data_IF_290654672764
#
_entry.id   IF_290654672764
#
_cell.length_a   1.000
_cell.length_b   1.000
_cell.length_c   1.000
_cell.angle_alpha   90.00
_cell.angle_beta   90.00
_cell.angle_gamma   90.00
#
_symmetry.space_group_name_H-M   'P 1'
#
loop_
_entity.id
_entity.type
_entity.pdbx_description
1 polymer ?
#
# COMPACT_ATOMS: atom_id res chain seq x y z
N UNK A 1 -23.06 -3.63 -6.25
CA UNK A 1 -22.49 -2.74 -4.96
C UNK A 1 -21.00 -3.23 -4.76
N UNK A 2 -20.15 -2.67 -5.39
CA UNK A 2 -18.03 -3.66 -5.56
C UNK A 2 -18.13 -3.40 -4.09
N UNK A 3 -18.05 -4.54 -3.49
CA UNK A 3 -16.86 -4.96 -2.25
C UNK A 3 -16.24 -3.79 -2.30
N UNK A 4 -16.23 -2.99 -1.33
CA UNK A 4 -15.19 -1.85 -1.06
C UNK A 4 -14.17 -2.48 -0.86
N UNK A 5 -13.50 -3.76 -0.09
CA UNK A 5 -13.05 -4.23 0.47
C UNK A 5 -11.60 -5.25 -0.37
N UNK A 6 -11.94 -5.26 -1.96
CA UNK A 6 -10.70 -5.71 -2.92
C UNK A 6 -10.10 -4.48 -3.39
N UNK A 7 -10.70 -2.98 -3.63
CA UNK A 7 -10.11 -1.75 -4.26
C UNK A 7 -9.28 -0.93 -2.55
N UNK A 8 -8.61 -1.72 -1.99
CA UNK A 8 -8.36 -0.60 -1.08
C UNK A 8 -7.41 0.39 -1.52
N UNK A 9 -7.16 1.56 -1.07
CA UNK A 9 -6.47 2.31 -1.40
C UNK A 9 -5.32 2.34 -1.68
N UNK A 10 -4.06 1.49 -0.91
CA UNK A 10 -3.17 0.65 -1.61
C UNK A 10 -3.19 0.20 -2.77
N UNK A 11 -4.30 -0.72 -3.45
CA UNK A 11 -4.18 -1.27 -4.61
C UNK A 11 -4.87 -0.30 -5.66
N UNK A 12 -5.75 0.99 -5.38
CA UNK A 12 -5.51 1.73 -6.47
C UNK A 12 -4.63 2.49 -6.61
N UNK A 13 -3.62 2.89 -5.29
CA UNK A 13 -2.36 3.61 -5.36
C UNK A 13 -1.57 2.86 -6.40
N UNK A 14 -1.28 1.60 -6.46
CA UNK A 14 -0.46 0.83 -6.89
C UNK A 14 -0.47 0.73 -8.73
N UNK A 15 -2.09 0.82 -8.56
CA UNK A 15 -2.63 0.91 -10.34
C UNK A 15 -2.17 1.81 -11.10
N UNK A 16 -2.60 3.12 -10.24
CA UNK A 16 -2.61 4.61 -10.62
C UNK A 16 -1.09 4.81 -10.36
N UNK A 17 -0.39 4.37 -10.27
CA UNK A 17 1.11 5.08 -10.02
C UNK A 17 2.36 3.45 -11.20
N UNK A 18 1.06 2.86 -11.35
CA UNK A 18 1.55 1.53 -12.18
C UNK A 18 2.80 1.28 -11.69
N UNK A 19 2.76 0.78 -10.45
CA UNK A 19 3.59 -0.21 -9.39
C UNK A 19 4.09 -1.51 -10.16
N UNK A 20 5.12 -1.87 -10.03
CA UNK A 20 5.46 -3.71 -10.44
C UNK A 20 4.76 -4.43 -9.55
N UNK A 21 4.66 -3.97 -8.36
CA UNK A 21 4.08 -5.17 -7.55
C UNK A 21 3.73 -4.14 -5.88
N UNK A 22 2.48 -4.27 -5.35
CA UNK A 22 2.45 -3.94 -4.16
C UNK A 22 3.17 -4.75 -2.60
N UNK A 23 4.01 -4.28 -1.89
CA UNK A 23 5.25 -4.48 -1.36
C UNK A 23 4.18 -5.44 -0.20
N UNK A 24 5.20 -6.65 0.26
CA UNK A 24 5.03 -7.66 0.91
C UNK A 24 3.81 -6.92 2.43
N UNK A 25 3.24 -7.79 3.24
CA UNK A 25 2.65 -7.05 4.46
C UNK A 25 4.03 -7.61 5.10
N UNK A 26 3.85 -6.51 6.46
CA UNK A 26 4.78 -6.50 7.38
C UNK A 26 4.14 -6.14 8.63
N UNK A 27 4.63 -6.90 10.00
CA UNK A 27 3.97 -7.06 10.69
C UNK A 27 4.70 -6.19 11.62
N UNK A 28 4.76 -5.19 12.25
CA UNK A 28 5.52 -4.02 13.03
C UNK A 28 5.26 -5.09 14.52
N UNK A 29 6.80 -5.19 15.11
CA UNK A 29 6.36 -6.33 16.24
C UNK A 29 6.24 -5.40 17.51
N UNK A 30 6.42 -4.04 18.02
CA UNK A 30 5.68 -3.54 18.79
C UNK A 30 4.16 -3.61 18.98
N UNK A 31 3.51 -3.62 17.73
CA UNK A 31 2.06 -3.34 17.60
C UNK A 31 1.52 -4.77 17.78
N UNK A 32 2.26 -5.54 17.16
CA UNK A 32 1.72 -7.66 17.44
C UNK A 32 2.37 -7.62 19.04
N UNK A 33 3.10 -7.45 19.88
CA UNK A 33 3.11 -7.57 21.29
C UNK A 33 2.10 -6.58 22.21
N UNK A 34 2.09 -5.21 21.45
CA UNK A 34 1.10 -4.85 22.00
C UNK A 34 -0.58 -5.43 21.61
N UNK A 35 -0.69 -5.78 21.41
CA UNK A 35 -2.01 -6.67 20.38
C UNK A 35 -2.61 -7.69 21.38
N UNK A 36 -1.59 -8.10 22.14
CA UNK A 36 -1.50 -9.23 22.96
C UNK A 36 -1.13 -9.13 24.13
N UNK A 37 -1.24 -7.95 24.60
CA UNK A 37 -1.27 -7.55 26.04
C UNK A 37 0.57 -7.57 26.53
N UNK A 38 1.32 -7.48 25.31
CA UNK A 38 2.70 -8.02 26.10
C UNK A 38 3.60 -6.77 25.56
N UNK A 39 3.29 -5.42 25.55
CA UNK A 39 3.91 -4.03 25.09
C UNK A 39 5.09 -4.03 26.24
N UNK A 40 5.33 -4.39 27.41
CA UNK A 40 6.82 -4.23 28.15
C UNK A 40 7.38 -5.40 27.59
N UNK A 41 7.35 -6.41 27.31
CA UNK A 41 8.32 -7.62 26.54
C UNK A 41 8.89 -7.29 25.01
N UNK A 42 8.02 -6.07 24.55
CA UNK A 42 8.47 -6.01 23.25
C UNK A 42 9.92 -5.75 22.65
N UNK A 43 10.41 -4.74 23.29
CA UNK A 43 12.26 -4.83 23.63
C UNK A 43 12.77 -5.99 23.87
N UNK A 44 12.08 -6.52 24.63
CA UNK A 44 13.19 -8.19 25.10
C UNK A 44 12.81 -9.24 24.03
N UNK A 45 11.82 -9.41 23.27
CA UNK A 45 11.63 -9.87 21.78
C UNK A 45 11.99 -9.40 20.92
N UNK A 46 12.40 -8.20 20.76
CA UNK A 46 12.86 -7.52 19.80
C UNK A 46 14.70 -8.20 19.82
N UNK A 47 15.55 -7.79 20.97
CA UNK A 47 16.39 -7.96 21.29
C UNK A 47 17.19 -9.46 20.98
N UNK A 48 15.91 -10.62 21.25
CA UNK A 48 16.24 -12.00 21.17
C UNK A 48 16.32 -12.45 19.19
N UNK A 49 15.24 -11.27 18.72
CA UNK A 49 15.28 -11.71 17.39
C UNK A 49 16.53 -11.19 16.66
N UNK A 50 17.33 -10.16 17.12
CA UNK A 50 18.41 -9.52 16.64
C UNK A 50 19.65 -10.18 17.17
N UNK A 51 19.39 -11.08 18.13
CA UNK A 51 20.49 -12.23 18.66
C UNK A 51 20.49 -13.73 17.82
N UNK A 52 19.35 -13.58 16.84
CA UNK A 52 19.10 -14.77 16.82
C UNK A 52 20.35 -15.18 15.16
N UNK A 53 20.57 -16.56 15.25
CA UNK A 53 21.67 -16.54 14.01
C UNK A 53 21.13 -16.45 13.09
N UNK A 54 19.85 -16.73 12.92
CA UNK A 54 19.04 -16.68 11.47
C UNK A 54 18.59 -15.25 10.77
N UNK A 55 18.91 -14.52 11.68
CA UNK A 55 18.73 -12.81 11.82
C UNK A 55 19.61 -12.63 10.27
N UNK A 56 20.59 -12.72 10.35
CA UNK A 56 20.99 -12.02 8.99
C UNK A 56 20.85 -12.66 8.04
N UNK A 57 20.28 -14.02 7.35
CA UNK A 57 19.61 -14.16 6.56
C UNK A 57 18.12 -13.69 6.29
N UNK A 58 17.24 -13.49 7.17
CA UNK A 58 16.15 -12.90 7.18
C UNK A 58 16.34 -11.36 6.54
N UNK A 59 17.48 -10.62 6.98
CA UNK A 59 17.50 -9.48 6.86
C UNK A 59 17.83 -9.29 5.20
N UNK A 60 19.01 -10.35 5.07
CA UNK A 60 19.52 -9.85 3.37
C UNK A 60 18.36 -10.55 2.57
N UNK A 61 17.43 -11.13 2.98
CA UNK A 61 16.13 -11.64 1.99
C UNK A 61 14.62 -10.50 2.18
N UNK A 62 15.17 -9.89 3.03
CA UNK A 62 14.50 -8.40 2.94
C UNK A 62 12.69 -9.36 3.45
N UNK A 63 13.06 -10.32 4.77
CA UNK A 63 11.91 -10.68 5.31
C UNK A 63 12.08 -10.00 6.66
N UNK A 64 12.84 -9.05 7.69
CA UNK A 64 12.95 -8.47 8.56
C UNK A 64 13.33 -6.91 7.81
N UNK A 65 12.91 -5.83 8.18
CA UNK A 65 12.88 -4.34 7.76
C UNK A 65 13.42 -3.89 9.21
N UNK A 66 14.41 -3.41 9.56
CA UNK A 66 14.73 -2.54 10.71
C UNK A 66 14.38 -0.87 10.52
N UNK A 67 13.15 -0.60 11.21
CA UNK A 67 12.35 0.87 11.07
C UNK A 67 13.62 1.90 12.12
N UNK A 68 14.72 2.31 11.41
CA UNK A 68 15.59 3.13 12.77
C UNK A 68 14.64 4.31 12.73
N UNK A 69 14.19 5.02 12.25
CA UNK A 69 12.84 6.15 12.62
C UNK A 69 12.04 5.78 14.25
N UNK A 70 11.31 4.89 13.86
CA UNK A 70 10.21 4.27 14.90
C UNK A 70 10.90 3.68 15.62
N UNK A 71 12.00 2.92 15.81
CA UNK A 71 12.90 2.07 16.35
C UNK A 71 12.03 0.67 16.94
N UNK A 72 11.60 0.29 15.58
CA UNK A 72 11.20 -1.57 15.14
C UNK A 72 11.52 -1.80 14.73
N UNK A 73 10.78 -3.23 14.20
CA UNK A 73 11.25 -4.23 13.43
C UNK A 73 9.77 -5.08 13.26
N UNK A 74 10.03 -4.71 11.21
CA UNK A 74 8.78 -5.23 10.49
C UNK A 74 8.90 -6.90 9.93
N UNK A 75 8.38 -7.26 10.41
CA UNK A 75 8.35 -8.89 10.11
C UNK A 75 7.26 -9.30 9.22
N UNK A 76 7.89 -9.82 8.14
CA UNK A 76 6.77 -10.51 7.11
C UNK A 76 6.43 -11.56 7.66
N UNK A 77 5.79 -12.53 6.69
CA UNK A 77 5.09 -13.94 7.26
C UNK A 77 5.96 -14.87 7.37
N UNK A 78 7.31 -15.07 6.51
CA UNK A 78 8.13 -15.98 6.84
C UNK A 78 8.96 -15.51 8.12
N UNK A 79 9.47 -14.10 8.15
CA UNK A 79 10.16 -14.19 9.80
C UNK A 79 9.28 -14.31 10.63
N UNK A 80 8.23 -14.42 10.59
CA UNK A 80 6.82 -14.38 12.04
C UNK A 80 7.14 -16.31 11.71
N UNK A 81 7.04 -17.07 10.84
CA UNK A 81 7.51 -18.43 11.44
C UNK A 81 8.40 -18.56 11.51
N UNK A 82 9.45 -18.00 10.92
CA UNK A 82 10.81 -18.28 11.31
C UNK A 82 11.20 -17.84 13.00
N UNK A 83 10.84 -16.59 13.37
CA UNK A 83 11.10 -16.69 14.97
C UNK A 83 9.80 -17.32 16.04
N UNK A 84 9.19 -17.91 15.29
CA UNK A 84 7.53 -18.17 16.07
C UNK A 84 8.24 -18.32 17.90
N UNK A 85 9.23 -19.47 17.42
CA UNK A 85 9.70 -20.16 19.16
C UNK A 85 10.01 -18.95 19.76
N UNK A 86 10.10 -17.69 19.46
CA UNK A 86 10.57 -16.38 20.53
C UNK A 86 9.38 -16.12 20.90
N UNK A 87 8.29 -15.56 19.74
CA UNK A 87 6.97 -14.99 19.75
C UNK A 87 5.97 -15.90 20.48
N UNK A 88 6.06 -17.14 20.73
CA UNK A 88 5.06 -17.62 21.31
C UNK A 88 5.41 -17.74 22.70
N UNK A 89 6.88 -17.76 23.01
CA UNK A 89 7.39 -17.63 24.23
C UNK A 89 6.62 -16.47 24.90
N UNK A 90 5.68 -15.35 24.82
CA UNK A 90 5.27 -13.79 24.82
C UNK A 90 3.70 -14.18 24.96
N UNK A 91 3.04 -14.98 23.19
CA UNK A 91 2.01 -15.25 22.90
C UNK A 91 1.58 -16.58 23.26
N UNK A 92 0.62 -17.03 23.72
CA UNK A 92 -0.19 -18.62 23.81
C UNK A 92 -0.02 -19.02 22.11
N UNK A 93 0.68 -20.28 22.22
CA UNK A 93 0.61 -21.24 20.68
C UNK A 93 -0.83 -20.71 19.86
N UNK A 94 -2.06 -21.07 20.53
CA UNK A 94 -3.13 -21.31 19.88
C UNK A 94 -3.82 -19.49 19.27
N UNK A 95 -3.49 -18.45 20.05
CA UNK A 95 -3.33 -17.43 19.73
C UNK A 95 -2.48 -17.21 18.41
N UNK A 96 -1.31 -17.24 18.30
CA UNK A 96 -0.23 -16.83 17.70
C UNK A 96 -0.59 -17.87 16.61
N UNK A 97 -0.89 -18.99 15.95
CA UNK A 97 -1.52 -19.88 15.05
C UNK A 97 -2.31 -18.73 14.04
N UNK A 98 -3.16 -18.48 14.93
CA UNK A 98 -4.77 -17.52 14.65
C UNK A 98 -3.98 -16.42 13.88
N UNK A 99 -3.11 -16.24 14.42
CA UNK A 99 -2.30 -14.66 14.09
C UNK A 99 -1.88 -15.26 12.31
N UNK A 100 -1.07 -15.78 12.72
CA UNK A 100 -0.41 -16.90 11.41
C UNK A 100 -1.36 -16.91 9.67
N UNK A 101 -2.49 -17.66 10.55
CA UNK A 101 -3.52 -17.88 9.54
C UNK A 101 -4.02 -16.52 9.34
N UNK A 102 -4.66 -15.41 9.71
CA UNK A 102 -4.82 -14.23 9.14
C UNK A 102 -3.77 -13.56 8.20
N UNK A 103 -2.35 -13.64 8.96
CA UNK A 103 -1.67 -12.88 8.17
C UNK A 103 -1.50 -13.80 7.01
N UNK A 104 -1.16 -14.93 6.52
CA UNK A 104 -1.62 -16.15 5.71
C UNK A 104 -2.33 -15.03 4.67
N UNK A 105 -3.81 -15.23 4.92
CA UNK A 105 -4.58 -14.87 4.49
C UNK A 105 -4.53 -13.62 3.50
N UNK A 106 -4.20 -12.64 4.53
CA UNK A 106 -3.83 -10.74 3.48
C UNK A 106 -2.29 -11.32 2.55
N UNK A 107 -1.58 -12.19 2.81
CA UNK A 107 -0.53 -12.07 1.41
C UNK A 107 -1.17 -12.84 0.42
N UNK A 108 -1.97 -14.25 0.59
CA UNK A 108 -2.70 -15.00 -0.59
C UNK A 108 -3.27 -13.46 -1.42
N UNK A 109 -4.20 -13.25 -0.39
CA UNK A 109 -4.91 -11.56 -1.37
C UNK A 109 -3.91 -10.76 -1.62
N UNK A 110 -3.01 -10.11 -0.98
CA UNK A 110 -1.80 -9.48 -1.97
C UNK A 110 -1.63 -10.32 -3.33
N UNK A 111 -0.90 -11.66 -3.07
CA UNK A 111 -0.59 -11.94 -4.24
C UNK A 111 -1.45 -12.14 -5.75
N UNK A 112 -3.07 -12.19 -5.12
CA UNK A 112 -4.12 -12.22 -6.66
C UNK A 112 -4.24 -10.82 -7.16
N UNK A 113 -3.91 -9.85 -5.86
CA UNK A 113 -3.96 -8.67 -6.58
C UNK A 113 -2.53 -8.10 -7.10
N UNK A 114 -1.28 -8.90 -6.86
CA UNK A 114 -0.22 -8.29 -7.65
C UNK A 114 -0.09 -9.58 -9.31
N UNK A 115 -0.87 -10.45 -8.97
CA UNK A 115 -0.99 -11.23 -10.73
C UNK A 115 -2.14 -10.30 -11.35
N UNK A 116 -3.22 -10.02 -10.71
CA UNK A 116 -3.84 -8.74 -11.16
C UNK A 116 -3.03 -7.87 -12.25
N UNK A 117 -2.43 -7.01 -10.82
CA UNK A 117 -1.64 -6.02 -11.71
C UNK A 117 -1.02 -5.65 -12.78
N UNK A 118 0.14 -7.16 -12.95
CA UNK A 118 0.89 -8.13 -13.97
C UNK A 118 -0.46 -7.89 -15.11
N UNK A 119 -1.48 -8.46 -15.09
CA UNK A 119 -2.57 -8.77 -16.14
C UNK A 119 -2.59 -8.07 -16.75
N UNK A 120 -3.31 -6.85 -16.02
CA UNK A 120 -4.23 -5.52 -16.77
C UNK A 120 -3.04 -4.38 -16.72
N UNK A 121 -1.84 -4.57 -16.70
CA UNK A 121 -0.82 -3.39 -17.06
C UNK A 121 -0.09 -3.94 -17.97
N UNK A 122 0.30 -5.44 -18.29
CA UNK A 122 0.42 -6.07 -19.70
C UNK A 122 -0.12 -5.80 -20.87
N UNK A 123 -1.70 -5.11 -20.28
CA UNK A 123 -2.46 -4.90 -22.06
C UNK A 123 -2.24 -3.79 -22.45
N UNK A 124 -2.66 -4.01 -24.02
CA UNK A 124 -2.28 -2.96 -24.31
C UNK A 124 -3.92 -1.79 -24.31
N UNK A 125 -3.99 -0.97 -25.06
CA UNK A 125 -5.28 -0.26 -24.91
C UNK A 125 -6.55 -0.81 -25.07
N UNK A 126 -6.28 -1.21 -26.91
CA UNK A 126 -7.01 -1.77 -27.49
C UNK A 126 -7.06 -2.89 -26.48
N UNK A 127 -6.58 -4.16 -25.85
CA UNK A 127 -6.35 -5.63 -25.26
C UNK A 127 -7.28 -4.94 -24.31
N UNK A 128 -7.04 -3.83 -23.31
CA UNK A 128 -8.10 -3.48 -22.22
C UNK A 128 -9.45 -3.89 -22.94
N UNK A 129 -10.02 -2.69 -23.76
CA UNK A 129 -11.02 -2.61 -24.39
C UNK A 129 -11.80 -3.49 -24.58
N UNK A 130 -11.45 -4.90 -25.35
CA UNK A 130 -11.46 -6.03 -25.88
C UNK A 130 -12.01 -6.53 -24.64
N UNK A 131 -10.87 -6.55 -23.51
CA UNK A 131 -11.16 -7.73 -22.35
C UNK A 131 -12.74 -7.22 -21.85
N UNK A 132 -12.88 -5.79 -21.31
CA UNK A 132 -14.65 -5.44 -21.20
C UNK A 132 -15.08 -6.37 -21.81
N UNK A 133 -15.10 -6.20 -23.31
CA UNK A 133 -15.95 -6.69 -24.26
C UNK A 133 -16.71 -7.59 -24.04
N UNK A 134 -15.11 -8.79 -24.05
CA UNK A 134 -15.46 -10.11 -23.84
C UNK A 134 -15.98 -10.53 -22.75
N UNK A 135 -16.16 -10.16 -21.90
CA UNK A 135 -16.78 -10.35 -20.63
C UNK A 135 -18.02 -9.78 -20.28
N UNK A 136 -18.37 -9.24 -21.01
CA UNK A 136 -20.08 -8.18 -21.30
C UNK A 136 -21.20 -9.06 -21.09
N UNK A 137 -20.86 -10.36 -21.44
CA UNK A 137 -21.79 -11.83 -21.64
C UNK A 137 -22.03 -12.09 -20.28
N UNK A 138 -21.11 -11.65 -19.42
CA UNK A 138 -20.92 -12.52 -18.10
C UNK A 138 -21.75 -11.17 -17.12
N UNK A 139 -22.24 -9.85 -17.92
CA UNK A 139 -22.82 -8.72 -16.43
C UNK A 139 -23.78 -9.24 -15.91
N UNK A 140 -24.81 -9.61 -16.38
CA UNK A 140 -26.36 -10.41 -16.15
C UNK A 140 -25.95 -11.64 -15.09
N UNK A 141 -25.19 -12.61 -15.22
CA UNK A 141 -25.12 -13.84 -14.34
C UNK A 141 -23.83 -13.90 -13.34
N UNK A 142 -22.99 -12.81 -13.33
CA UNK A 142 -21.92 -12.17 -12.68
C UNK A 142 -21.27 -11.25 -12.31
N UNK A 143 -22.47 -10.20 -12.20
CA UNK A 143 -22.11 -8.54 -11.99
C UNK A 143 -21.14 -8.25 -11.32
N UNK A 144 -20.92 -8.40 -10.27
CA UNK A 144 -19.62 -7.95 -9.52
C UNK A 144 -18.44 -8.41 -10.03
N UNK A 145 -18.34 -9.90 -10.63
CA UNK A 145 -17.46 -10.16 -11.41
C UNK A 145 -17.16 -9.13 -12.41
N UNK A 146 -17.77 -8.68 -13.39
CA UNK A 146 -17.84 -8.30 -14.62
C UNK A 146 -17.71 -6.52 -13.92
N UNK A 147 -18.31 -5.96 -12.73
CA UNK A 147 -18.13 -4.67 -12.14
C UNK A 147 -16.72 -4.19 -11.75
N UNK A 148 -16.17 -5.56 -11.54
CA UNK A 148 -14.53 -5.73 -10.74
C UNK A 148 -13.68 -5.54 -12.06
N UNK A 149 -13.95 -6.42 -13.26
CA UNK A 149 -12.93 -6.26 -14.51
C UNK A 149 -13.18 -4.75 -15.39
N UNK A 150 -13.88 -4.08 -14.84
CA UNK A 150 -14.73 -3.01 -15.64
C UNK A 150 -13.49 -1.67 -14.67
N UNK A 151 -13.86 -2.33 -13.98
CA UNK A 151 -13.04 -1.16 -12.50
C UNK A 151 -11.53 -1.32 -12.79
N UNK A 152 -11.06 -2.67 -12.81
CA UNK A 152 -9.59 -2.56 -13.16
C UNK A 152 -8.90 -2.04 -14.62
N UNK A 153 -10.16 -2.51 -15.86
CA UNK A 153 -9.82 -1.79 -17.03
C UNK A 153 -9.77 -0.19 -16.68
N UNK A 154 -10.48 0.64 -15.95
CA UNK A 154 -10.81 1.91 -15.93
C UNK A 154 -10.01 2.67 -14.82
N UNK A 155 -9.33 1.74 -14.09
CA UNK A 155 -7.78 2.45 -13.34
C UNK A 155 -6.71 2.53 -13.82
N UNK A 156 -6.80 1.18 -14.80
CA UNK A 156 -5.53 1.07 -15.50
C UNK A 156 -5.30 2.16 -16.99
N UNK A 157 -6.51 2.72 -17.45
CA UNK A 157 -6.73 3.12 -18.60
C UNK A 157 -6.74 4.91 -17.84
N UNK A 158 -6.92 5.01 -16.86
CA UNK A 158 -6.30 6.30 -16.08
C UNK A 158 -4.84 6.57 -15.08
N UNK A 159 -4.59 5.38 -14.98
CA UNK A 159 -2.79 5.37 -15.06
C UNK A 159 -1.90 5.53 -16.06
N UNK A 160 -2.52 5.42 -17.38
CA UNK A 160 -1.79 5.73 -18.54
C UNK A 160 -1.97 7.77 -18.76
N UNK A 161 -3.26 8.09 -18.01
CA UNK A 161 -3.08 9.49 -18.30
C UNK A 161 -2.06 10.45 -17.52
N UNK A 162 -1.95 11.76 -17.80
CA UNK A 162 -0.88 12.24 -17.16
C UNK A 162 -1.24 12.63 -15.55
N UNK A 163 -2.88 12.39 -15.76
CA UNK A 163 -3.47 12.89 -14.25
C UNK A 163 -3.27 12.48 -12.69
N UNK A 164 -3.34 11.25 -12.88
CA UNK A 164 -2.82 10.67 -11.72
C UNK A 164 -1.19 10.66 -10.69
N UNK A 165 -0.22 10.84 -12.42
CA UNK A 165 0.78 11.37 -11.86
C UNK A 165 1.26 12.18 -11.30
N UNK A 166 0.56 13.76 -11.70
CA UNK A 166 0.56 14.61 -11.34
C UNK A 166 -0.08 14.94 -10.07
N UNK A 167 -1.38 14.12 -9.71
CA UNK A 167 -1.92 14.21 -8.32
C UNK A 167 -1.21 13.91 -7.24
N UNK A 168 -0.41 12.86 -7.59
CA UNK A 168 0.51 11.80 -6.52
C UNK A 168 1.73 12.56 -6.35
N UNK A 169 2.68 13.63 -7.04
CA UNK A 169 3.68 14.41 -7.46
C UNK A 169 3.01 15.64 -6.45
N UNK A 170 1.81 16.02 -6.62
CA UNK A 170 1.33 17.45 -5.59
C UNK A 170 1.17 16.57 -3.88
N UNK A 171 0.49 15.28 -3.86
CA UNK A 171 0.12 14.57 -2.76
C UNK A 171 1.64 14.14 -2.35
N UNK A 172 2.63 13.80 -2.66
CA UNK A 172 3.64 13.72 -2.26
C UNK A 172 4.95 14.61 -1.55
N UNK A 173 3.88 15.50 -2.63
CA UNK A 173 5.07 16.92 -1.95
C UNK A 173 5.30 17.74 -0.74
N UNK A 174 5.95 17.94 0.56
CA UNK A 174 6.26 18.54 1.73
C UNK A 174 5.06 19.61 1.77
N UNK A 175 4.70 19.83 2.91
CA UNK A 175 3.50 21.00 2.86
C UNK A 175 3.92 22.22 2.65
N UNK A 176 4.86 22.57 2.60
CA UNK A 176 5.71 24.05 2.46
C UNK A 176 6.13 24.25 1.31
N UNK A 177 6.10 22.84 0.17
CA UNK A 177 6.25 23.37 -1.11
C UNK A 177 5.34 23.12 -1.75
N UNK A 178 3.78 22.46 -1.32
CA UNK A 178 2.89 22.52 -1.85
C UNK A 178 1.90 23.77 -1.58
N UNK A 179 2.29 24.78 -0.53
CA UNK A 179 1.92 25.53 -0.28
C UNK A 179 2.16 26.86 -1.19
N UNK A 180 3.64 26.48 -1.38
CA UNK A 180 4.57 27.61 -2.54
C UNK A 180 3.78 27.74 -3.99
N UNK A 181 3.44 26.45 -4.56
CA UNK A 181 3.22 25.66 -6.10
C UNK A 181 1.73 26.30 -5.76
N UNK A 182 0.74 26.55 -4.60
CA UNK A 182 -0.51 27.29 -4.88
C UNK A 182 -0.79 28.58 -4.49
N UNK A 183 0.38 29.04 -3.77
CA UNK A 183 0.64 30.35 -3.67
C UNK A 183 0.94 30.77 -5.09
N UNK A 184 1.79 30.42 -5.92
CA UNK A 184 2.49 30.84 -7.50
C UNK A 184 1.32 30.79 -8.26
N UNK A 185 0.68 29.46 -8.17
CA UNK A 185 -0.72 29.29 -9.28
C UNK A 185 -1.65 30.44 -8.71
N UNK A 186 -1.80 30.41 -7.81
CA UNK A 186 -3.04 31.82 -7.30
C UNK A 186 -2.30 33.22 -8.21
N UNK A 187 -1.44 33.82 -7.75
CA UNK A 187 -1.11 34.81 -7.94
C UNK A 187 -0.53 34.66 -9.45
N UNK A 188 -0.70 33.61 -9.97
CA UNK A 188 -0.83 33.86 -11.89
C UNK A 188 -2.25 34.02 -12.11
N UNK A 189 -2.99 33.32 -11.57
CA UNK A 189 -4.54 33.35 -11.89
C UNK A 189 -5.17 34.65 -11.72
N UNK A 190 -4.49 35.05 -10.63
CA UNK A 190 -5.41 36.91 -9.87
C UNK A 190 -4.00 37.78 -9.64
N UNK A 191 -3.40 37.87 -10.61
CA UNK A 191 -2.07 39.32 -10.40
C UNK A 191 -2.82 39.97 -9.93
N UNK A 192 -1.93 40.22 -9.21
CA UNK A 192 -3.08 41.71 -7.79
C UNK A 192 -3.00 42.66 -9.20
N UNK A 193 -4.18 43.69 -8.94
CA UNK A 193 -4.26 44.46 -9.81
C UNK A 193 -3.26 45.55 -9.39
N UNK A 194 -2.73 46.27 -10.41
CA UNK A 194 -1.93 47.98 -9.99
C UNK A 194 -2.92 49.19 -9.86
N UNK A 195 -3.68 48.81 -8.64
CA UNK A 195 -4.74 50.11 -7.96
C UNK A 195 -4.12 50.54 -6.67
N UNK A 196 -2.90 50.65 -6.96
CA UNK A 196 -2.03 51.50 -5.60
C UNK A 196 -2.16 53.07 -6.50
N UNK A 197 -3.12 53.66 -6.70
CA UNK A 197 -2.73 54.82 -6.70
C UNK A 197 -2.44 55.92 -5.66
N UNK A 198 -1.31 56.72 -6.27
CA UNK A 198 -0.52 57.06 -5.56
C UNK A 198 -1.77 58.66 -5.08
N UNK A 199 -1.91 58.89 -3.77
CA UNK A 199 -2.61 59.77 -3.50
C UNK A 199 -1.51 60.90 -2.73
N UNK A 200 -1.02 61.59 -3.96
CA UNK A 200 -0.25 62.80 -3.86
C UNK A 200 -1.40 63.85 -3.22
N UNK A 201 -0.73 64.42 -2.02
CA UNK A 201 -1.05 65.28 -1.21
C UNK A 201 -0.08 66.24 -0.48
#
# INVERSE_FOLDING_TARGET
>A
MIDKDIFTDEVVYAILKRKPEINRTYIVLSKLMKMYDMETYASAAENRILDSESIGYAIEKDHVVLDVFEKDIWLDEVALHRFSYILEGYISESSYDKFLDYVGSLEHTRRIHNQALEMYQGKSLKGLISHVVEHRKYKNTFPSEFEMICYWCKLELLSRTPFPRLYYFFKELPDRLRFNYLKQALHKAFPESKTGKKVQS
#
